data_IF_579614053121
#
_entry.id   IF_579614053121
#
_cell.length_a   1.000
_cell.length_b   1.000
_cell.length_c   1.000
_cell.angle_alpha   90.00
_cell.angle_beta   90.00
_cell.angle_gamma   90.00
#
_symmetry.space_group_name_H-M   'P 1'
#
loop_
_entity.id
_entity.type
_entity.pdbx_description
1 polymer ?
#
# COMPACT_ATOMS: atom_id res chain seq x y z
N UNK A 1 29.42 16.93 -14.54
CA UNK A 1 28.89 15.87 -15.20
C UNK A 1 27.38 15.63 -14.96
N UNK A 2 27.25 15.81 -16.06
CA UNK A 2 25.15 15.98 -15.55
C UNK A 2 25.07 14.94 -14.92
N UNK A 3 23.89 14.60 -13.58
CA UNK A 3 23.67 13.49 -13.31
C UNK A 3 22.59 12.86 -14.06
N UNK A 4 22.60 11.52 -13.99
CA UNK A 4 21.87 10.72 -14.76
C UNK A 4 20.77 10.36 -13.93
N UNK A 5 19.41 10.58 -13.95
CA UNK A 5 18.51 10.45 -12.66
C UNK A 5 16.98 10.59 -13.29
N UNK A 6 15.79 10.04 -12.37
CA UNK A 6 14.78 10.22 -12.09
C UNK A 6 14.48 10.13 -11.13
N UNK A 7 13.38 10.79 -10.94
CA UNK A 7 12.51 11.25 -9.65
C UNK A 7 10.97 10.95 -9.86
N UNK A 8 11.05 9.96 -8.86
CA UNK A 8 9.44 9.88 -8.76
C UNK A 8 8.12 9.73 -7.37
N UNK A 9 7.06 9.94 -7.56
CA UNK A 9 6.56 10.27 -6.46
C UNK A 9 5.55 8.97 -6.42
N UNK A 10 5.08 8.19 -5.69
CA UNK A 10 4.01 6.77 -5.49
C UNK A 10 3.85 7.44 -3.71
N UNK A 11 2.54 6.48 -4.26
CA UNK A 11 1.45 6.41 -3.15
C UNK A 11 0.99 5.36 -2.41
N UNK A 12 1.21 5.53 -0.95
CA UNK A 12 1.19 4.73 0.00
C UNK A 12 -0.74 4.02 -0.05
N UNK A 13 -0.86 2.83 0.52
CA UNK A 13 -2.27 2.21 0.21
C UNK A 13 -2.69 1.46 1.39
N UNK A 14 -3.81 1.61 1.43
CA UNK A 14 -4.95 1.32 1.93
C UNK A 14 -5.90 -0.24 2.03
N UNK A 15 -5.62 -1.33 2.52
CA UNK A 15 -6.01 -2.93 2.06
C UNK A 15 -7.37 -2.36 2.44
N UNK A 16 -8.41 -3.51 1.25
CA UNK A 16 -9.87 -3.29 1.53
C UNK A 16 -10.05 -4.67 1.93
N UNK A 17 -9.79 -5.41 0.65
CA UNK A 17 -9.49 -7.51 1.35
C UNK A 17 -8.17 -7.48 2.02
N UNK A 18 -7.92 -7.51 3.00
CA UNK A 18 -6.61 -7.21 4.11
C UNK A 18 -5.55 -8.51 3.50
N UNK A 19 -4.33 -8.59 3.24
CA UNK A 19 -3.46 -9.20 3.10
C UNK A 19 -2.45 -10.62 4.35
N UNK A 20 -3.23 -11.48 4.41
CA UNK A 20 -2.87 -12.34 5.45
C UNK A 20 -2.38 -13.65 5.02
N UNK A 21 -0.81 -13.80 5.42
CA UNK A 21 0.25 -14.46 4.61
C UNK A 21 0.84 -14.31 3.48
N UNK A 22 2.20 -14.34 3.24
CA UNK A 22 3.11 -14.80 2.00
C UNK A 22 3.45 -16.18 2.02
N UNK A 23 3.65 -16.40 0.84
CA UNK A 23 4.29 -17.72 0.38
C UNK A 23 5.67 -18.67 0.90
N UNK A 24 6.56 -17.28 1.19
CA UNK A 24 7.72 -17.26 1.46
C UNK A 24 8.33 -15.70 1.72
N UNK A 25 9.40 -16.06 2.58
CA UNK A 25 10.24 -14.84 2.98
C UNK A 25 10.95 -14.08 1.92
N UNK A 26 11.30 -14.63 0.70
CA UNK A 26 11.89 -14.17 -0.24
C UNK A 26 11.09 -13.89 -1.45
N UNK A 27 10.16 -14.56 -2.06
CA UNK A 27 9.51 -14.10 -3.20
C UNK A 27 8.05 -13.02 -2.80
N UNK A 28 7.60 -13.32 -1.26
CA UNK A 28 6.94 -13.05 -0.66
C UNK A 28 5.07 -12.21 -1.57
N UNK A 29 5.39 -13.77 -2.33
CA UNK A 29 4.29 -13.30 -3.22
C UNK A 29 2.78 -13.81 -2.43
N UNK A 30 1.77 -12.78 -1.83
CA UNK A 30 0.43 -13.13 -1.35
C UNK A 30 -0.10 -14.78 -1.42
N UNK A 31 -0.66 -15.27 -0.56
CA UNK A 31 -1.26 -16.58 -0.33
C UNK A 31 -2.32 -16.71 -0.95
N UNK A 32 -3.14 -15.46 -1.12
CA UNK A 32 -4.49 -15.20 -1.42
C UNK A 32 -4.97 -13.46 -2.00
N UNK A 33 -6.16 -13.64 -2.98
CA UNK A 33 -6.09 -12.46 -3.67
C UNK A 33 -6.34 -11.49 -2.54
N UNK A 34 -6.19 -10.31 -2.77
CA UNK A 34 -6.26 -8.87 -2.02
C UNK A 34 -6.73 -7.64 -2.58
N UNK A 35 -7.31 -6.62 -2.22
CA UNK A 35 -7.80 -5.64 -2.99
C UNK A 35 -7.17 -4.53 -2.00
N UNK A 36 -6.90 -3.36 -2.89
CA UNK A 36 -6.17 -2.01 -1.38
C UNK A 36 -6.91 -0.64 -2.54
N UNK A 37 -6.67 0.32 -1.60
CA UNK A 37 -7.01 1.89 -2.55
C UNK A 37 -5.54 2.74 -2.50
N UNK A 38 -5.05 3.35 -3.51
CA UNK A 38 -3.49 4.30 -2.81
C UNK A 38 -4.54 5.28 -2.31
N UNK A 39 -3.88 6.05 -1.92
CA UNK A 39 -4.08 7.03 -1.06
C UNK A 39 -3.26 8.78 -1.23
N UNK A 40 -3.26 10.11 -1.22
CA UNK A 40 -2.87 10.98 -0.48
C UNK A 40 -3.58 11.98 -0.16
N UNK A 41 -2.96 12.85 0.53
CA UNK A 41 -3.67 14.49 0.94
C UNK A 41 -4.50 14.77 0.48
N UNK A 42 -5.45 15.80 1.05
CA UNK A 42 -6.33 16.49 0.13
C UNK A 42 -5.31 17.23 -1.20
N UNK A 43 -4.00 17.99 -0.59
CA UNK A 43 -3.49 18.64 -0.78
C UNK A 43 -2.44 18.02 -1.51
N UNK A 44 -2.27 16.81 -2.03
CA UNK A 44 -0.91 16.26 -2.30
C UNK A 44 0.21 15.78 -2.13
N UNK A 45 0.11 15.84 -0.67
CA UNK A 45 1.18 16.23 0.49
C UNK A 45 1.37 14.92 1.04
N UNK A 46 0.93 13.55 0.76
CA UNK A 46 1.26 12.51 1.10
C UNK A 46 1.81 11.43 0.19
N UNK A 47 2.70 11.12 0.01
CA UNK A 47 3.71 10.36 -0.89
C UNK A 47 4.95 9.60 -0.13
N UNK A 48 5.26 8.56 -1.21
CA UNK A 48 7.00 8.16 -0.98
C UNK A 48 7.57 9.19 -2.69
N UNK A 49 8.66 9.64 -2.27
CA UNK A 49 9.42 10.45 -2.84
C UNK A 49 10.65 9.37 -3.20
N UNK A 50 10.93 8.92 -4.39
CA UNK A 50 12.07 8.08 -4.73
C UNK A 50 13.18 9.07 -6.03
N UNK A 51 14.43 9.33 -5.65
CA UNK A 51 15.26 9.61 -6.69
C UNK A 51 16.40 8.42 -7.27
N UNK A 52 16.62 7.81 -8.22
CA UNK A 52 16.69 6.65 -8.71
C UNK A 52 18.03 7.29 -9.70
N UNK A 53 19.24 7.25 -9.37
CA UNK A 53 20.27 7.52 -10.08
C UNK A 53 21.93 6.72 -10.47
N UNK A 54 22.31 6.94 -11.11
CA UNK A 54 23.40 6.47 -11.98
C UNK A 54 24.56 6.69 -11.03
N UNK A 55 25.66 6.02 -10.96
CA UNK A 55 26.60 5.93 -9.89
C UNK A 55 27.85 5.23 -10.07
N UNK A 56 29.25 5.70 -9.35
CA UNK A 56 30.32 4.91 -9.28
C UNK A 56 30.27 4.04 -7.90
N UNK A 57 29.22 4.36 -7.11
CA UNK A 57 29.11 3.67 -5.40
C UNK A 57 27.54 3.19 -5.46
N UNK A 58 27.81 1.75 -5.20
CA UNK A 58 26.20 1.02 -4.91
C UNK A 58 26.00 1.64 -3.15
N UNK A 59 24.81 2.59 -3.17
CA UNK A 59 24.06 3.48 -2.00
C UNK A 59 22.37 3.47 -2.06
N UNK A 60 22.03 3.16 -1.18
CA UNK A 60 20.83 3.45 -0.83
C UNK A 60 20.40 4.03 0.51
N UNK A 61 19.76 4.91 0.72
CA UNK A 61 19.04 5.57 1.75
C UNK A 61 17.30 5.90 1.51
N UNK A 62 16.87 5.02 2.70
CA UNK A 62 15.71 5.65 3.26
C UNK A 62 15.00 5.74 4.35
N UNK A 63 14.78 7.17 4.29
CA UNK A 63 14.31 8.03 5.18
C UNK A 63 15.77 8.35 6.21
N UNK A 64 16.73 9.05 5.68
CA UNK A 64 18.02 9.14 5.85
C UNK A 64 18.83 7.78 6.51
N UNK A 65 18.50 6.46 6.85
CA UNK A 65 19.25 5.76 6.86
C UNK A 65 19.58 4.75 5.95
N UNK A 66 20.91 4.18 6.07
CA UNK A 66 21.48 3.58 4.80
C UNK A 66 21.02 1.94 4.84
N UNK A 67 21.25 1.62 3.51
CA UNK A 67 19.83 0.09 3.50
C UNK A 67 21.11 -0.42 2.93
N UNK A 68 21.89 -1.62 3.59
CA UNK A 68 22.50 -2.89 3.07
C UNK A 68 22.01 -3.48 1.86
N UNK A 69 22.50 -3.56 0.43
CA UNK A 69 22.07 -4.19 -0.57
C UNK A 69 21.77 -6.02 -0.07
N UNK A 70 22.01 -6.38 1.13
CA UNK A 70 21.86 -7.40 0.98
C UNK A 70 20.58 -7.85 2.46
N UNK A 71 20.55 -6.63 2.35
CA UNK A 71 19.24 -7.12 4.08
C UNK A 71 17.72 -7.71 3.44
N UNK A 72 17.12 -8.00 4.65
CA UNK A 72 16.07 -8.67 3.70
C UNK A 72 15.10 -7.38 3.40
N UNK A 73 14.21 -7.41 2.04
CA UNK A 73 13.63 -6.61 1.43
C UNK A 73 14.28 -5.35 0.97
N UNK A 74 15.64 -4.96 1.03
CA UNK A 74 16.07 -4.14 0.16
C UNK A 74 15.79 -4.00 -1.68
N UNK A 75 15.56 -2.78 -2.08
CA UNK A 75 15.43 -2.31 -3.03
C UNK A 75 16.40 -2.79 -4.10
N UNK A 76 17.50 -2.85 -3.78
CA UNK A 76 18.73 -3.51 -4.64
C UNK A 76 18.46 -4.78 -5.07
N UNK A 77 17.26 -5.82 -4.45
CA UNK A 77 17.03 -6.71 -5.42
C UNK A 77 16.42 -7.08 -6.06
N UNK A 78 15.62 -5.99 -6.89
CA UNK A 78 15.45 -5.43 -7.87
C UNK A 78 16.07 -4.51 -9.10
N UNK A 79 16.55 -3.78 -8.05
CA UNK A 79 17.08 -2.27 -8.79
C UNK A 79 18.50 -3.63 -9.67
N UNK A 80 19.07 -4.39 -8.67
CA UNK A 80 20.50 -5.57 -9.57
C UNK A 80 19.75 -6.16 -10.70
N UNK A 81 18.75 -6.66 -10.66
CA UNK A 81 18.07 -7.75 -11.70
C UNK A 81 18.03 -7.09 -13.14
N UNK A 82 17.69 -5.46 -12.76
CA UNK A 82 17.62 -4.53 -14.24
C UNK A 82 18.58 -3.80 -14.71
N UNK A 83 19.66 -3.55 -13.43
CA UNK A 83 20.41 -2.09 -14.27
C UNK A 83 21.79 -2.75 -14.62
N UNK A 84 21.87 -3.73 -15.46
CA UNK A 84 23.09 -3.93 -16.18
C UNK A 84 22.84 -3.45 -17.24
N UNK A 85 21.83 -3.43 -18.37
CA UNK A 85 21.56 -2.76 -19.76
C UNK A 85 21.63 -1.55 -19.67
N UNK A 86 21.39 -0.96 -18.67
CA UNK A 86 21.43 0.80 -18.49
C UNK A 86 23.11 0.91 -18.32
N UNK A 87 23.99 0.32 -17.49
CA UNK A 87 25.13 0.41 -17.10
C UNK A 87 26.07 0.07 -18.61
N UNK A 88 25.77 -0.85 -19.12
CA UNK A 88 26.46 -1.06 -20.38
C UNK A 88 26.22 0.34 -21.33
N UNK A 89 25.12 0.89 -21.18
CA UNK A 89 25.14 2.48 -22.31
C UNK A 89 25.40 3.20 -21.75
N UNK A 90 25.85 3.47 -20.39
CA UNK A 90 26.75 4.28 -19.70
C UNK A 90 28.25 4.18 -18.89
N UNK A 91 28.77 3.85 -19.70
CA UNK A 91 30.02 2.74 -19.25
C UNK A 91 30.84 3.88 -17.98
N UNK A 92 30.43 5.30 -18.21
CA UNK A 92 31.00 6.14 -17.05
C UNK A 92 30.62 5.94 -16.00
N UNK A 93 29.44 5.35 -15.86
CA UNK A 93 29.06 4.72 -14.13
C UNK A 93 29.07 3.59 -13.81
N UNK A 94 29.24 2.97 -12.72
CA UNK A 94 29.66 1.28 -12.56
C UNK A 94 28.57 0.74 -11.51
N UNK A 95 27.53 1.63 -11.27
CA UNK A 95 26.33 1.32 -9.96
C UNK A 95 25.30 1.69 -9.80
N UNK A 96 23.92 1.73 -9.46
CA UNK A 96 22.90 2.46 -9.48
C UNK A 96 22.84 2.69 -7.86
N UNK A 97 22.42 3.78 -7.30
CA UNK A 97 21.98 4.70 -6.21
C UNK A 97 20.52 4.94 -5.98
N UNK A 98 19.90 4.95 -4.79
CA UNK A 98 18.84 5.47 -4.74
C UNK A 98 18.72 6.32 -3.04
N UNK A 99 17.79 7.77 -3.54
CA UNK A 99 17.33 8.11 -1.95
C UNK A 99 15.63 7.79 -1.96
N UNK A 100 15.33 7.72 -1.09
CA UNK A 100 13.78 7.47 -0.72
C UNK A 100 13.04 7.83 0.46
N UNK A 101 12.52 8.94 0.59
CA UNK A 101 12.05 9.62 1.71
C UNK A 101 10.15 9.97 1.67
N UNK A 102 10.04 9.57 3.18
CA UNK A 102 8.00 9.36 3.37
C UNK A 102 7.73 10.91 3.52
N UNK A 103 6.78 11.02 2.67
CA UNK A 103 6.30 12.58 3.27
C UNK A 103 5.44 12.68 3.53
N UNK A 104 4.59 12.72 4.82
CA UNK A 104 3.55 12.53 5.49
C UNK A 104 2.63 11.36 5.74
N UNK A 105 3.62 10.03 5.21
CA UNK A 105 3.17 8.62 5.09
C UNK A 105 2.34 7.93 6.71
N UNK A 106 1.20 7.51 6.66
CA UNK A 106 0.07 7.12 7.88
C UNK A 106 0.33 5.66 7.72
N UNK A 107 0.32 5.06 6.84
CA UNK A 107 0.62 3.77 6.18
C UNK A 107 0.95 2.96 4.93
N UNK A 108 1.56 1.80 4.84
CA UNK A 108 1.67 1.61 3.41
C UNK A 108 2.57 2.00 2.65
N UNK A 109 4.15 2.57 2.98
CA UNK A 109 5.18 3.21 3.14
C UNK A 109 6.05 2.23 2.10
N UNK A 110 5.63 1.14 2.68
CA UNK A 110 6.64 0.24 1.67
C UNK A 110 6.41 -0.04 0.59
N UNK A 111 4.26 -0.13 0.55
CA UNK A 111 3.83 -0.38 -1.32
C UNK A 111 4.52 1.15 -1.96
N UNK A 112 4.31 2.14 -1.67
CA UNK A 112 4.46 3.23 -2.56
C UNK A 112 6.09 3.16 -2.86
N UNK A 113 7.12 3.05 -1.60
CA UNK A 113 8.58 2.96 -2.08
C UNK A 113 9.14 1.49 -2.91
N UNK A 114 8.33 0.69 -2.71
CA UNK A 114 8.47 -0.21 -4.08
C UNK A 114 7.99 0.21 -5.22
N UNK A 115 6.64 0.80 -5.64
CA UNK A 115 5.92 1.42 -6.66
C UNK A 115 6.66 2.56 -7.38
N UNK A 116 7.81 3.24 -6.46
CA UNK A 116 8.68 4.67 -6.97
C UNK A 116 9.78 3.68 -7.53
N UNK A 117 10.52 3.00 -6.96
CA UNK A 117 11.20 2.14 -6.94
C UNK A 117 11.36 1.92 -8.61
N UNK A 118 9.93 1.00 -8.57
CA UNK A 118 9.66 0.32 -9.65
C UNK A 118 9.37 1.41 -11.50
N UNK A 119 8.47 1.99 -10.43
CA UNK A 119 8.48 2.86 -12.22
C UNK A 119 10.11 4.38 -11.96
N UNK A 120 10.95 4.25 -11.36
CA UNK A 120 12.05 4.76 -11.79
C UNK A 120 12.96 4.07 -12.08
N UNK A 121 12.53 2.16 -12.35
CA UNK A 121 13.32 1.55 -13.36
C UNK A 121 12.75 1.60 -14.48
N UNK A 122 11.23 1.41 -14.53
CA UNK A 122 10.85 1.59 -15.71
C UNK A 122 11.35 3.43 -16.54
N UNK A 123 11.17 3.93 -16.13
CA UNK A 123 11.54 5.12 -16.42
C UNK A 123 13.14 5.32 -16.80
N UNK A 124 14.10 4.75 -15.93
CA UNK A 124 15.79 5.06 -16.44
C UNK A 124 16.03 4.14 -17.75
N UNK A 125 15.09 2.62 -17.67
CA UNK A 125 15.62 1.25 -18.31
C UNK A 125 14.58 1.70 -20.28
N UNK A 126 13.61 2.10 -20.22
CA UNK A 126 13.07 2.42 -21.36
C UNK A 126 12.78 0.78 -22.02
N UNK A 127 12.54 0.16 -21.40
CA UNK A 127 12.53 -1.47 -22.40
C UNK A 127 11.12 -2.09 -21.87
N UNK A 128 10.81 -2.90 -23.00
CA UNK A 128 9.26 -3.40 -22.63
C UNK A 128 9.42 -4.69 -21.88
N UNK A 129 9.50 -4.07 -20.32
CA UNK A 129 9.57 -4.71 -19.32
C UNK A 129 7.83 -5.83 -19.31
N UNK A 130 8.37 -7.26 -19.19
CA UNK A 130 7.23 -8.27 -18.91
C UNK A 130 6.54 -7.31 -17.43
N UNK A 131 5.01 -6.93 -17.53
CA UNK A 131 4.89 -6.29 -16.33
C UNK A 131 4.78 -7.42 -15.28
N UNK A 132 4.06 -8.37 -15.58
CA UNK A 132 3.47 -9.17 -14.89
C UNK A 132 5.34 -10.09 -13.87
N UNK A 133 5.96 -10.26 -15.14
CA UNK A 133 7.16 -10.83 -13.64
C UNK A 133 8.28 -9.21 -12.86
N UNK A 134 7.58 -8.34 -13.54
CA UNK A 134 8.18 -6.96 -12.70
C UNK A 134 7.44 -6.79 -11.67
N UNK A 135 6.40 -6.56 -11.64
CA UNK A 135 5.35 -6.42 -10.28
C UNK A 135 5.86 -7.56 -9.51
N UNK A 136 5.83 -9.04 -9.87
CA UNK A 136 6.32 -10.46 -9.01
C UNK A 136 7.81 -9.56 -8.32
N UNK A 137 8.56 -9.49 -9.27
CA UNK A 137 10.00 -8.74 -8.38
C UNK A 137 9.52 -7.81 -7.30
N UNK A 138 8.80 -6.49 -7.23
CA UNK A 138 8.45 -5.66 -6.98
C UNK A 138 8.03 -6.08 -5.20
N UNK A 139 7.10 -7.35 -5.51
CA UNK A 139 6.61 -7.81 -4.32
C UNK A 139 7.80 -8.22 -3.03
N UNK A 140 8.77 -8.76 -3.48
CA UNK A 140 10.22 -9.05 -2.97
C UNK A 140 10.46 -7.39 -1.58
N UNK A 141 10.26 -6.45 -2.28
CA UNK A 141 10.12 -5.53 -1.63
C UNK A 141 9.24 -5.14 -0.46
N UNK A 142 7.99 -5.46 -1.13
CA UNK A 142 6.41 -5.28 -0.70
C UNK A 142 5.59 -5.97 -1.42
N UNK A 143 5.09 -7.23 -0.34
CA UNK A 143 4.07 -8.08 -1.10
C UNK A 143 2.89 -7.31 -1.40
N UNK A 144 2.41 -6.21 -1.36
CA UNK A 144 1.64 -5.43 -2.04
C UNK A 144 1.98 -4.00 -2.59
N UNK A 145 3.40 -4.76 -3.81
CA UNK A 145 3.71 -3.07 -4.47
C UNK A 145 2.89 -2.87 -5.62
N UNK A 146 2.00 -4.07 -6.49
CA UNK A 146 1.21 -3.56 -7.15
C UNK A 146 -0.08 -2.84 -6.75
N UNK A 147 -0.64 -2.68 -5.77
CA UNK A 147 -1.44 -1.85 -5.19
C UNK A 147 -0.83 -0.02 -5.49
N UNK A 148 0.20 0.34 -5.58
CA UNK A 148 0.49 1.22 -5.61
C UNK A 148 1.22 1.69 -6.50
N UNK A 149 1.79 0.61 -7.69
CA UNK A 149 2.24 0.59 -8.83
C UNK A 149 0.94 0.97 -9.65
N UNK A 150 -0.47 0.65 -9.74
CA UNK A 150 -1.51 1.16 -10.58
C UNK A 150 -2.10 2.02 -9.98
N UNK A 151 -1.83 2.23 -8.83
CA UNK A 151 -3.15 3.07 -8.45
C UNK A 151 -4.68 3.31 -8.42
N UNK A 152 -5.16 3.77 -7.58
CA UNK A 152 -6.81 3.91 -7.75
C UNK A 152 -7.57 2.85 -6.89
N UNK A 153 -8.61 2.03 -6.81
CA UNK A 153 -8.68 1.00 -6.10
C UNK A 153 -7.92 -0.33 -6.98
N UNK A 154 -7.91 -1.22 -6.47
CA UNK A 154 -7.34 -2.45 -7.25
C UNK A 154 -7.22 -4.10 -6.68
N UNK A 155 -7.44 -4.54 -7.25
CA UNK A 155 -7.44 -5.72 -6.97
C UNK A 155 -6.13 -6.46 -7.59
N UNK A 156 -5.17 -7.77 -6.68
CA UNK A 156 -3.97 -8.09 -6.50
C UNK A 156 -4.55 -9.79 -6.58
N UNK A 157 -5.10 -10.03 -7.73
CA UNK A 157 -5.05 -11.60 -7.44
C UNK A 157 -4.03 -12.62 -7.43
N UNK A 158 -3.71 -13.45 -6.70
CA UNK A 158 -2.57 -14.15 -5.82
C UNK A 158 -3.27 -15.30 -5.25
N UNK A 159 -2.42 -16.34 -5.38
CA UNK A 159 -2.28 -18.09 -4.72
C UNK A 159 -0.99 -18.72 -4.44
N UNK A 160 -0.15 -17.43 -4.10
CA UNK A 160 1.56 -17.71 -3.81
C UNK A 160 1.96 -18.33 -4.28
N UNK A 161 2.08 -18.19 -5.36
CA UNK A 161 2.65 -18.81 -6.89
C UNK A 161 2.91 -17.79 -7.79
N UNK A 162 1.80 -17.46 -7.62
CA UNK A 162 1.93 -15.98 -8.87
C UNK A 162 0.81 -15.22 -8.26
N UNK A 163 0.99 -13.58 -9.18
CA UNK A 163 0.20 -12.83 -8.52
C UNK A 163 0.36 -11.62 -9.49
N UNK A 164 -0.85 -10.82 -9.38
CA UNK A 164 -1.21 -9.99 -10.68
C UNK A 164 -2.37 -9.21 -10.04
N UNK A 165 -1.62 -7.52 -9.83
CA UNK A 165 -2.52 -6.51 -9.62
C UNK A 165 -3.37 -5.73 -11.10
N UNK A 166 -4.86 -5.68 -10.99
CA UNK A 166 -5.20 -4.79 -12.23
C UNK A 166 -5.72 -3.78 -11.08
N UNK A 167 -6.07 -2.25 -12.59
CA UNK A 167 -6.74 -1.08 -11.95
C UNK A 167 -7.75 -1.68 -12.24
N UNK A 168 -8.81 -1.43 -11.13
CA UNK A 168 -10.96 -1.71 -11.24
C UNK A 168 -10.97 -0.12 -11.56
N UNK A 169 -10.95 1.06 -10.58
CA UNK A 169 -11.57 1.97 -10.80
C UNK A 169 -10.31 3.16 -10.19
N UNK A 170 -10.31 4.30 -11.19
CA UNK A 170 -9.76 5.00 -11.17
C UNK A 170 -9.95 6.49 -9.69
N UNK A 171 -8.63 7.36 -9.33
CA UNK A 171 -9.31 7.99 -8.73
C UNK A 171 -10.79 8.86 -8.53
N UNK A 172 -10.63 9.32 -9.97
CA UNK A 172 -12.24 9.95 -10.24
C UNK A 172 -13.22 9.80 -9.61
N UNK A 173 -13.54 8.07 -9.64
CA UNK A 173 -14.61 7.34 -8.97
C UNK A 173 -15.13 7.69 -7.60
N UNK A 174 -14.07 8.08 -7.00
CA UNK A 174 -14.00 8.21 -5.56
C UNK A 174 -14.65 9.67 -5.11
N UNK A 175 -14.67 11.11 -6.20
CA UNK A 175 -14.13 12.55 -6.02
C UNK A 175 -15.65 12.98 -5.27
N UNK A 176 -16.38 12.06 -4.88
CA UNK A 176 -17.64 12.73 -3.80
C UNK A 176 -17.34 11.73 -2.36
N UNK A 177 -16.34 11.26 -2.26
CA UNK A 177 -15.51 10.39 -1.14
C UNK A 177 -14.58 11.16 -0.35
N UNK A 178 -14.28 11.08 0.59
CA UNK A 178 -12.86 11.02 1.50
C UNK A 178 -12.77 10.22 3.00
N UNK A 179 -11.72 10.14 2.76
CA UNK A 179 -11.14 9.32 4.18
C UNK A 179 -10.46 9.81 4.75
N UNK A 180 -11.22 9.85 6.18
CA UNK A 180 -10.79 10.64 7.67
C UNK A 180 -9.86 9.47 8.13
N UNK A 181 -8.61 9.71 8.08
CA UNK A 181 -7.57 8.58 8.71
C UNK A 181 -6.95 8.88 10.03
N UNK A 182 -7.06 8.44 10.70
CA UNK A 182 -6.95 8.48 12.76
C UNK A 182 -5.58 8.07 12.98
N UNK A 183 -4.77 8.80 12.80
CA UNK A 183 -3.31 8.13 13.35
C UNK A 183 -3.42 7.99 15.45
N UNK A 184 -3.46 7.34 15.79
CA UNK A 184 -3.06 7.41 17.28
C UNK A 184 -1.68 6.55 17.57
N UNK A 185 -0.58 6.49 17.05
CA UNK A 185 0.46 6.02 17.97
C UNK A 185 1.58 5.50 16.13
N UNK A 186 2.87 5.95 16.64
CA UNK A 186 3.79 4.57 15.50
C UNK A 186 4.16 3.88 15.77
N UNK A 187 3.74 3.09 17.24
CA UNK A 187 3.43 1.82 17.26
C UNK A 187 3.48 0.85 16.07
N UNK A 188 4.04 0.02 15.38
CA UNK A 188 3.51 -1.14 14.18
C UNK A 188 4.14 -2.05 14.95
N UNK A 189 3.56 -3.32 14.30
CA UNK A 189 3.53 -5.11 14.89
C UNK A 189 4.39 -4.82 13.05
N UNK A 190 5.53 -5.84 13.32
CA UNK A 190 6.34 -6.06 11.98
C UNK A 190 5.41 -6.78 11.45
N UNK A 191 5.08 -6.20 9.58
CA UNK A 191 4.01 -7.55 8.89
C UNK A 191 4.68 -8.85 8.71
N UNK A 192 5.87 -9.11 9.15
CA UNK A 192 6.08 -10.77 9.08
C UNK A 192 5.81 -11.32 10.27
N UNK A 193 5.78 -10.94 11.32
CA UNK A 193 4.60 -11.04 12.83
C UNK A 193 3.34 -11.27 11.98
N UNK A 194 2.64 -10.54 11.63
CA UNK A 194 1.13 -10.70 11.18
C UNK A 194 0.98 -11.61 10.27
N UNK A 195 1.75 -11.81 9.13
CA UNK A 195 1.90 -12.88 8.19
C UNK A 195 2.04 -14.25 8.76
N UNK A 196 3.00 -14.40 9.76
CA UNK A 196 2.96 -15.53 10.22
C UNK A 196 2.59 -16.12 11.09
N UNK A 197 1.60 -15.47 11.74
CA UNK A 197 0.43 -15.51 12.88
C UNK A 197 -0.52 -16.09 12.06
N UNK A 198 -1.43 -15.05 11.38
CA UNK A 198 -2.51 -15.86 10.79
C UNK A 198 -2.87 -16.35 10.16
N UNK A 199 -1.65 -16.94 9.56
CA UNK A 199 -2.22 -18.61 8.91
C UNK A 199 -2.03 -19.83 9.73
N UNK A 200 -2.26 -19.64 11.28
CA UNK A 200 -2.37 -20.55 11.78
C UNK A 200 -3.50 -20.75 12.69
N UNK A 201 -4.17 -19.34 12.14
CA UNK A 201 -5.96 -19.51 12.41
C UNK A 201 -6.68 -20.52 11.67
N UNK A 202 -7.53 -21.38 12.64
CA UNK A 202 -7.83 -22.95 11.98
C UNK A 202 -9.27 -21.78 10.61
N UNK A 203 -9.29 -20.86 10.47
CA UNK A 203 -10.32 -20.61 9.58
C UNK A 203 -9.38 -19.98 8.35
N UNK A 204 -8.42 -19.71 8.26
CA UNK A 204 -7.77 -19.33 7.05
C UNK A 204 -7.44 -19.88 6.17
N UNK A 205 -7.74 -21.88 6.22
CA UNK A 205 -8.10 -21.73 4.66
C UNK A 205 -9.02 -21.78 4.19
N UNK A 206 -10.51 -21.43 5.14
CA UNK A 206 -11.76 -20.93 3.99
C UNK A 206 -11.25 -19.26 4.17
N UNK A 207 -10.83 -18.25 4.40
CA UNK A 207 -10.20 -17.31 4.34
C UNK A 207 -9.86 -17.40 2.74
N UNK A 208 -8.63 -18.01 2.81
CA UNK A 208 -7.84 -18.12 1.22
C UNK A 208 -8.86 -18.58 -0.19
N UNK A 209 -9.68 -19.52 0.55
CA UNK A 209 -10.71 -19.86 -0.64
C UNK A 209 -11.60 -18.78 -0.82
N UNK A 210 -12.13 -18.33 -0.16
CA UNK A 210 -13.17 -17.27 -0.18
C UNK A 210 -12.55 -15.97 -0.20
N UNK A 211 -11.69 -15.42 -0.96
CA UNK A 211 -11.04 -14.21 -1.22
C UNK A 211 -11.00 -14.27 -2.31
N UNK A 212 -11.37 -15.21 -3.51
CA UNK A 212 -11.89 -15.07 -4.83
C UNK A 212 -13.01 -14.48 -4.66
N UNK A 213 -14.04 -15.21 -4.39
CA UNK A 213 -15.34 -14.85 -4.40
C UNK A 213 -15.33 -13.38 -4.25
N UNK A 214 -15.06 -12.86 -3.40
CA UNK A 214 -14.97 -11.30 -2.44
C UNK A 214 -14.14 -10.20 -3.54
N UNK A 215 -13.20 -10.63 -3.98
CA UNK A 215 -12.95 -10.53 -5.23
C UNK A 215 -14.04 -9.75 -6.14
N UNK A 216 -14.73 -11.18 -6.75
CA UNK A 216 -15.84 -10.94 -7.58
C UNK A 216 -16.89 -10.16 -7.28
N UNK A 217 -17.60 -10.35 -6.22
CA UNK A 217 -18.11 -9.27 -5.22
C UNK A 217 -17.67 -7.78 -5.76
N UNK A 218 -16.24 -7.64 -5.22
CA UNK A 218 -15.82 -6.13 -5.58
C UNK A 218 -16.00 -5.35 -6.92
N UNK A 219 -15.28 -6.30 -7.63
CA UNK A 219 -15.97 -5.94 -9.07
C UNK A 219 -17.41 -5.81 -9.83
N UNK A 220 -18.22 -6.22 -8.99
CA UNK A 220 -19.13 -6.15 -9.32
C UNK A 220 -19.96 -5.04 -8.81
N UNK A 221 -19.62 -4.58 -7.44
CA UNK A 221 -19.75 -3.29 -7.01
C UNK A 221 -19.00 -2.09 -7.60
N UNK A 222 -17.82 -2.43 -8.23
CA UNK A 222 -17.20 -0.97 -9.05
C UNK A 222 -17.79 -1.32 -10.58
N UNK A 223 -18.30 -2.27 -10.81
CA UNK A 223 -18.91 -2.30 -12.27
C UNK A 223 -20.45 -1.51 -12.32
N UNK A 224 -20.87 -1.66 -10.70
CA UNK A 224 -21.96 -0.78 -10.95
C UNK A 224 -22.25 0.71 -10.07
N UNK A 225 -20.71 1.11 -10.13
CA UNK A 225 -20.35 2.51 -8.73
C UNK A 225 -20.72 2.04 -8.07
N UNK A 226 -20.78 1.41 -7.72
CA UNK A 226 -21.42 1.12 -5.62
C UNK A 226 -19.95 1.55 -4.95
N UNK A 227 -19.27 2.68 -4.55
CA UNK A 227 -18.04 2.87 -3.93
C UNK A 227 -18.31 2.47 -2.12
N UNK A 228 -19.54 2.90 -2.08
CA UNK A 228 -19.84 2.61 -0.37
C UNK A 228 -20.21 0.72 -0.37
N UNK A 229 -20.30 0.33 -1.21
CA UNK A 229 -20.39 -1.40 -0.92
C UNK A 229 -18.80 -1.57 -1.01
N UNK A 230 -18.02 -1.05 -1.60
CA UNK A 230 -16.52 -1.51 -1.86
C UNK A 230 -16.26 -1.35 -0.44
N UNK A 231 -16.27 0.05 0.26
CA UNK A 231 -15.60 0.58 1.71
C UNK A 231 -16.57 -0.64 2.97
N UNK A 232 -17.77 -1.07 2.74
CA UNK A 232 -18.58 -1.46 3.70
C UNK A 232 -18.40 -3.16 3.86
N UNK A 233 -17.57 -3.24 2.48
CA UNK A 233 -17.14 -4.93 1.75
C UNK A 233 -15.45 -4.71 2.83
N UNK A 234 -14.93 -3.93 2.71
CA UNK A 234 -13.72 -3.36 3.74
C UNK A 234 -13.73 -3.27 5.37
N UNK A 235 -14.75 -3.03 5.74
CA UNK A 235 -15.26 -2.78 6.84
C UNK A 235 -14.96 -4.25 7.55
N UNK A 236 -16.13 -4.80 6.68
CA UNK A 236 -16.41 -6.39 7.10
C UNK A 236 -14.93 -7.64 7.08
N UNK A 237 -14.21 -7.10 5.87
CA UNK A 237 -13.38 -7.74 5.83
C UNK A 237 -11.71 -7.36 7.18
N UNK A 238 -12.27 -6.07 7.36
CA UNK A 238 -11.36 -5.33 8.94
C UNK A 238 -11.90 -5.83 9.98
N UNK A 239 -12.96 -6.12 10.40
CA UNK A 239 -13.70 -6.59 11.54
C UNK A 239 -13.36 -8.54 11.84
N UNK A 240 -13.48 -9.48 10.58
CA UNK A 240 -13.41 -10.73 10.14
C UNK A 240 -11.46 -10.84 11.01
N UNK A 241 -10.74 -9.99 9.75
CA UNK A 241 -9.53 -10.47 9.99
C UNK A 241 -8.82 -9.44 11.37
N UNK A 242 -9.38 -9.37 12.46
CA UNK A 242 -8.86 -8.31 13.28
C UNK A 242 -9.30 -9.48 14.29
N UNK A 243 -10.35 -10.37 14.23
CA UNK A 243 -10.71 -11.32 14.74
C UNK A 243 -9.83 -12.59 14.89
N UNK A 244 -9.74 -12.79 13.58
CA UNK A 244 -8.82 -14.18 13.34
C UNK A 244 -7.10 -13.45 14.19
N UNK A 245 -6.91 -12.29 13.53
CA UNK A 245 -5.44 -11.65 14.37
C UNK A 245 -4.99 -12.09 15.96
N UNK A 246 -6.75 -11.45 16.39
CA UNK A 246 -6.01 -11.79 18.29
C UNK A 246 -6.76 -12.91 18.48
N UNK A 247 -7.29 -14.18 17.82
CA UNK A 247 -7.38 -15.44 17.93
C UNK A 247 -5.74 -16.34 18.00
N UNK A 248 -5.16 -15.77 17.54
CA UNK A 248 -3.86 -16.22 17.34
C UNK A 248 -2.83 -15.11 17.73
N UNK A 249 -2.89 -14.64 18.87
CA UNK A 249 -2.14 -13.22 19.87
C UNK A 249 -1.70 -12.50 19.48
N UNK A 250 -2.27 -11.70 17.96
CA UNK A 250 -1.92 -10.39 17.41
C UNK A 250 -3.14 -9.83 17.88
N UNK A 251 -2.76 -8.75 18.67
CA UNK A 251 -3.42 -7.47 19.11
C UNK A 251 -3.31 -6.34 18.02
N UNK A 252 -4.19 -5.49 17.16
CA UNK A 252 -3.12 -4.33 16.54
C UNK A 252 -4.73 -3.17 17.18
N UNK A 253 -5.63 -3.70 17.22
CA UNK A 253 -6.68 -2.47 17.42
C UNK A 253 -6.47 -2.52 19.11
N UNK A 254 -5.90 -1.14 19.30
CA UNK A 254 -5.77 -0.74 20.95
C UNK A 254 -7.41 -0.17 21.87
N UNK A 255 -7.19 -0.02 22.82
CA UNK A 255 -8.87 0.12 23.00
C UNK A 255 -9.45 1.51 23.17
N UNK A 256 -7.95 2.63 22.23
CA UNK A 256 -8.67 4.08 21.87
C UNK A 256 -9.17 3.73 20.59
N UNK A 257 -8.14 3.10 19.79
CA UNK A 257 -8.73 2.76 18.55
C UNK A 257 -10.47 2.24 18.66
N UNK A 258 -10.55 0.83 20.19
CA UNK A 258 -11.73 0.65 19.66
C UNK A 258 -12.47 1.54 20.30
N UNK A 259 -12.74 2.43 21.11
CA UNK A 259 -13.44 3.40 21.66
C UNK A 259 -13.64 4.49 20.40
N UNK A 260 -12.85 4.87 19.64
CA UNK A 260 -13.28 5.42 17.82
C UNK A 260 -13.86 4.69 17.26
N UNK A 261 -13.63 3.54 16.94
CA UNK A 261 -14.77 2.57 16.11
C UNK A 261 -15.98 2.69 16.67
N UNK A 262 -16.25 1.97 18.01
CA UNK A 262 -17.70 2.41 18.33
C UNK A 262 -18.18 3.25 18.23
N UNK A 263 -17.79 5.17 18.22
CA UNK A 263 -18.07 5.77 17.81
C UNK A 263 -18.89 6.26 15.96
N UNK A 264 -17.88 5.94 15.41
CA UNK A 264 -17.92 5.37 13.60
C UNK A 264 -19.45 4.72 14.00
N UNK A 265 -19.14 3.37 14.54
CA UNK A 265 -20.85 2.80 14.62
C UNK A 265 -22.02 3.71 14.91
N UNK A 266 -21.72 4.34 16.23
CA UNK A 266 -22.87 5.18 16.43
C UNK A 266 -23.06 6.13 15.05
N UNK A 267 -22.27 6.54 14.92
CA UNK A 267 -22.68 8.10 13.64
C UNK A 267 -22.95 7.60 12.41
N UNK A 268 -23.10 5.73 12.03
CA UNK A 268 -24.03 4.98 10.78
C UNK A 268 -25.37 5.66 10.98
N UNK A 269 -25.88 6.08 12.20
CA UNK A 269 -27.49 6.68 12.43
C UNK A 269 -27.83 7.82 12.09
N UNK A 270 -26.53 9.03 11.90
CA UNK A 270 -26.52 10.34 11.09
C UNK A 270 -26.16 10.17 9.64
N UNK A 271 -25.56 9.49 9.25
CA UNK A 271 -24.27 9.77 8.29
C UNK A 271 -23.84 8.30 7.53
N UNK A 272 -23.68 7.99 6.30
CA UNK A 272 -22.98 6.95 5.56
C UNK A 272 -21.74 6.68 6.60
N UNK A 273 -21.20 5.83 7.01
CA UNK A 273 -19.62 6.03 6.75
C UNK A 273 -19.45 4.21 6.83
N UNK A 274 -18.03 4.15 6.60
CA UNK A 274 -17.29 2.55 6.77
C UNK A 274 -15.82 3.31 6.91
N UNK A 275 -15.49 1.92 8.11
CA UNK A 275 -14.01 2.23 8.40
C UNK A 275 -13.31 0.47 8.25
N UNK A 276 -11.89 1.05 8.12
CA UNK A 276 -10.61 0.21 7.72
C UNK A 276 -9.62 0.01 8.79
N UNK A 277 -9.09 -0.62 9.39
CA UNK A 277 -8.08 -1.08 10.23
C UNK A 277 -6.94 -1.89 9.48
N UNK A 278 -6.03 -1.56 9.04
CA UNK A 278 -4.36 -1.95 8.40
C UNK A 278 -4.06 -2.69 9.40
N UNK A 279 -2.45 -3.28 9.06
CA UNK A 279 -1.11 -4.02 9.95
C UNK A 279 -0.81 -2.21 11.25
N UNK A 280 -1.48 -1.34 10.83
CA UNK A 280 -0.85 -0.40 11.59
C UNK A 280 -2.05 0.15 12.72
N UNK A 281 -1.34 0.95 13.68
CA UNK A 281 -2.40 1.54 14.60
C UNK A 281 -3.26 2.82 14.32
N UNK A 282 -3.62 2.90 13.23
CA UNK A 282 -4.77 4.07 12.87
C UNK A 282 -5.71 3.35 12.13
N UNK A 283 -7.13 4.27 12.28
CA UNK A 283 -8.78 3.86 11.56
C UNK A 283 -8.84 4.79 10.60
N UNK A 284 -9.10 4.24 9.34
CA UNK A 284 -9.15 5.29 8.28
C UNK A 284 -10.78 4.94 7.88
N UNK A 285 -11.20 6.44 8.23
CA UNK A 285 -13.07 5.87 8.14
C UNK A 285 -13.50 6.71 6.73
N UNK A 286 -13.73 6.32 6.04
CA UNK A 286 -14.53 6.46 4.75
C UNK A 286 -16.07 7.26 4.46
N UNK A 287 -16.21 8.18 4.28
CA UNK A 287 -17.52 9.33 4.36
C UNK A 287 -17.51 10.22 3.06
N UNK A 288 -18.78 10.06 2.77
CA UNK A 288 -19.22 11.35 1.83
C UNK A 288 -18.30 12.52 2.42
N UNK A 289 -17.63 13.01 1.19
CA UNK A 289 -17.26 14.65 1.67
C UNK A 289 -17.66 15.28 2.11
N UNK A 290 -19.30 15.80 2.16
CA UNK A 290 -20.23 16.70 2.54
C UNK A 290 -20.35 16.37 4.30
N UNK A 291 -19.30 14.96 4.21
CA UNK A 291 -19.83 14.69 6.51
C UNK A 291 -18.47 14.88 6.66
N UNK A 292 -17.10 15.41 5.64
CA UNK A 292 -16.04 15.16 6.12
C UNK A 292 -15.53 16.17 7.78
N UNK A 293 -16.13 16.71 7.42
CA UNK A 293 -16.23 17.96 8.95
C UNK A 293 -16.94 17.27 10.03
N UNK A 294 -18.04 16.59 9.98
CA UNK A 294 -18.64 15.86 11.06
C UNK A 294 -17.45 14.94 11.41
N UNK A 295 -17.24 13.97 10.73
CA UNK A 295 -15.95 13.05 11.13
C UNK A 295 -14.82 13.24 11.44
N UNK A 296 -14.00 14.23 11.46
CA UNK A 296 -12.97 14.58 11.51
C UNK A 296 -13.92 15.33 13.40
N UNK A 297 -14.45 16.41 13.40
CA UNK A 297 -14.65 16.45 14.60
C UNK A 297 -15.07 15.56 15.83
N UNK A 298 -15.58 14.45 15.31
CA UNK A 298 -16.00 13.51 15.69
C UNK A 298 -14.56 12.69 16.28
N UNK A 299 -13.77 12.35 15.61
CA UNK A 299 -12.45 12.45 15.83
C UNK A 299 -11.43 12.88 16.93
N UNK A 300 -11.54 14.08 16.50
CA UNK A 300 -10.45 14.74 17.33
C UNK A 300 -11.42 14.78 19.27
N UNK A 301 -12.57 13.95 19.68
CA UNK A 301 -12.66 13.53 20.87
C UNK A 301 -11.94 12.79 21.66
N UNK A 302 -11.27 11.60 20.58
CA UNK A 302 -9.66 11.00 20.89
C UNK A 302 -8.26 11.58 20.55
N UNK A 303 -7.39 10.36 21.64
CA UNK A 303 -6.37 11.03 21.59
C UNK A 303 -5.68 10.33 20.33
N UNK A 304 -5.86 10.48 18.57
CA UNK A 304 -5.56 10.86 17.65
C UNK A 304 -5.34 11.92 16.40
N UNK A 305 -4.26 12.14 15.36
CA UNK A 305 -4.55 13.23 14.77
C UNK A 305 -4.89 12.70 13.66
N UNK A 306 -6.61 13.41 13.34
CA UNK A 306 -7.06 12.90 11.93
C UNK A 306 -6.59 13.91 10.54
N UNK A 307 -6.77 13.12 9.88
CA UNK A 307 -5.67 13.73 8.66
C UNK A 307 -7.27 13.13 7.13
N UNK A 308 -7.07 14.63 6.53
CA UNK A 308 -8.24 13.92 4.90
C UNK A 308 -7.31 13.47 4.07
N UNK A 309 -7.42 12.33 3.53
CA UNK A 309 -6.89 11.71 2.55
C UNK A 309 -8.10 11.19 1.27
N UNK A 310 -7.87 11.43 -0.53
CA UNK A 310 -8.27 11.23 -1.38
C UNK A 310 -7.47 10.34 -1.59
N UNK A 311 -8.39 9.47 -2.93
CA UNK A 311 -7.67 8.10 -3.42
C UNK A 311 -6.75 8.94 -4.45
N UNK A 312 -5.36 8.09 -4.81
CA UNK A 312 -4.60 8.35 -5.80
C UNK A 312 -4.10 7.60 -6.67
N UNK A 313 -3.63 8.24 -7.83
CA UNK A 313 -3.41 7.88 -8.79
C UNK A 313 -2.12 6.54 -8.89
N UNK A 314 -1.72 6.16 -10.31
CA UNK A 314 -0.05 5.35 -10.11
C UNK A 314 0.76 6.26 -9.72
N UNK A 315 2.11 6.13 -9.75
CA UNK A 315 3.18 7.09 -9.62
C UNK A 315 3.53 8.13 -10.71
N UNK A 316 3.92 8.92 -9.83
CA UNK A 316 4.50 10.18 -11.31
C UNK A 316 6.01 10.15 -11.30
N UNK A 317 6.04 10.46 -12.47
CA UNK A 317 7.87 11.20 -13.20
C UNK A 317 7.67 12.38 -12.67
N UNK A 318 8.30 13.16 -11.42
CA UNK A 318 8.18 14.43 -11.11
C UNK A 318 9.33 15.35 -11.86
N UNK A 319 10.73 14.94 -12.22
CA UNK A 319 11.89 15.29 -13.03
C UNK A 319 12.80 14.14 -13.34
N UNK A 320 13.29 14.08 -14.68
CA UNK A 320 14.27 13.04 -14.90
C UNK A 320 15.26 13.99 -15.99
N UNK A 321 16.78 13.23 -16.27
CA UNK A 321 17.42 13.74 -16.88
C UNK A 321 18.66 12.34 -17.28
N UNK A 322 18.28 12.15 -18.72
CA UNK A 322 18.85 11.37 -19.75
C UNK A 322 18.65 10.90 -21.00
#
# INVERSE_FOLDING_TARGET
>A
MEKYYVEVKAYPTIGILLLGGVSDNKKRLPRHTTAGIAYTGLDDDIYVKTDLYLSNQKSGIINGKEVSPDSPRSPFVVIDKYRHEVLMRHPEYSEVSFVSENKNVISGSSDAGAAAIGECIQSIFEYNINIFNFENDLQQISESAGRSMFGGFTINHANGKESLTDEILGPEDFEDFVIVACKFSEDRKPSDTIHSNIINHEKYAERVKNSELRAKELEKMADSGDIKGIFEAGEKDTQEYHSMLREVGVSIITDEMQRLIEKVEELKAEFWNAYIVTGGTNVFVAVERKNMEKMKNAAMEFKCTPVYLKVAGKPDVISKNF
#
